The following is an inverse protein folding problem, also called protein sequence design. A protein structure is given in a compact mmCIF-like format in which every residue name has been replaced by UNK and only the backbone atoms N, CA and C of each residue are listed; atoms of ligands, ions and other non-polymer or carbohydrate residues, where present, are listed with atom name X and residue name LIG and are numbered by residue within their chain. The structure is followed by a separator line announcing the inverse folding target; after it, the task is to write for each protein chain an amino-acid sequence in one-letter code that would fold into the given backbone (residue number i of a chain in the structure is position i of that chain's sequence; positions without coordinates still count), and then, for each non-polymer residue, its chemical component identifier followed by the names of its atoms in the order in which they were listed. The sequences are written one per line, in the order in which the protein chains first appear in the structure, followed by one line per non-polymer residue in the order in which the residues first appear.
data_IF_738291498001
#
_entry.id   IF_738291498001
#
_cell.length_a   1.000
_cell.length_b   1.000
_cell.length_c   1.000
_cell.angle_alpha   90.00
_cell.angle_beta   90.00
_cell.angle_gamma   90.00
#
_symmetry.space_group_name_H-M   'P 1'
#
loop_
_entity.id
_entity.type
_entity.pdbx_description
1 polymer ?
#
# COMPACT_ATOMS: atom_id res chain seq x y z
N UNK A 1 7.06 -14.22 -51.48
CA UNK A 1 6.57 -13.33 -50.61
C UNK A 1 6.23 -14.12 -49.35
N UNK A 2 5.60 -15.58 -49.68
CA UNK A 2 4.68 -15.46 -48.11
C UNK A 2 5.69 -15.42 -46.57
N UNK A 3 7.25 -16.30 -47.07
CA UNK A 3 7.93 -16.71 -46.21
C UNK A 3 8.60 -15.53 -45.42
N UNK A 4 8.93 -14.32 -45.73
CA UNK A 4 9.04 -12.95 -45.30
C UNK A 4 8.01 -12.41 -45.02
N UNK A 5 7.25 -12.26 -44.93
CA UNK A 5 5.84 -12.41 -44.11
C UNK A 5 5.74 -13.03 -42.78
N UNK A 6 6.04 -14.33 -42.81
CA UNK A 6 6.11 -15.37 -42.12
C UNK A 6 6.96 -15.26 -41.01
N UNK A 7 8.25 -14.77 -41.33
CA UNK A 7 9.34 -15.03 -40.83
C UNK A 7 9.24 -13.23 -39.75
N UNK A 8 8.70 -12.47 -40.14
CA UNK A 8 8.31 -10.92 -39.86
C UNK A 8 7.49 -11.14 -38.69
N UNK A 9 6.43 -11.92 -39.11
CA UNK A 9 5.53 -12.13 -37.86
C UNK A 9 6.56 -13.12 -37.02
N UNK A 10 6.69 -13.69 -37.31
CA UNK A 10 7.32 -14.89 -35.84
C UNK A 10 8.40 -13.66 -35.65
N UNK A 11 9.69 -13.05 -35.93
CA UNK A 11 10.41 -12.02 -35.19
C UNK A 11 9.58 -11.05 -33.95
N UNK A 12 8.14 -10.40 -35.03
CA UNK A 12 7.47 -9.77 -33.51
C UNK A 12 6.41 -10.32 -32.96
N UNK A 13 6.29 -11.39 -32.98
CA UNK A 13 6.34 -12.30 -31.88
C UNK A 13 7.24 -12.55 -30.76
N UNK A 14 8.43 -13.07 -31.65
CA UNK A 14 9.54 -13.30 -30.30
C UNK A 14 9.72 -11.96 -29.75
N UNK A 15 10.03 -10.83 -30.57
CA UNK A 15 10.73 -9.52 -30.24
C UNK A 15 9.44 -8.68 -28.97
N UNK A 16 8.52 -8.88 -29.37
CA UNK A 16 6.61 -8.75 -28.22
C UNK A 16 6.87 -9.56 -27.07
N UNK A 17 7.37 -10.74 -26.71
CA UNK A 17 6.87 -11.72 -26.15
C UNK A 17 7.96 -11.73 -25.03
N UNK A 18 9.31 -11.29 -25.68
CA UNK A 18 10.70 -11.23 -24.87
C UNK A 18 10.40 -9.33 -23.99
N UNK A 19 9.77 -8.34 -24.64
CA UNK A 19 9.90 -7.31 -23.84
C UNK A 19 8.49 -7.58 -22.91
N UNK A 20 7.41 -7.84 -23.48
CA UNK A 20 6.01 -8.44 -22.15
C UNK A 20 7.08 -9.18 -21.28
N UNK A 21 7.60 -10.25 -21.27
CA UNK A 21 8.27 -11.28 -20.39
C UNK A 21 8.73 -9.90 -19.69
N UNK A 22 10.37 -9.22 -20.13
CA UNK A 22 10.80 -8.42 -19.63
C UNK A 22 10.10 -7.68 -18.25
N UNK A 23 8.91 -6.39 -18.85
CA UNK A 23 7.86 -6.14 -18.34
C UNK A 23 7.21 -6.74 -16.83
N UNK A 24 7.06 -8.16 -17.36
CA UNK A 24 6.26 -8.79 -16.39
C UNK A 24 7.43 -8.51 -15.30
N UNK A 25 8.44 -9.28 -15.23
CA UNK A 25 9.68 -9.73 -14.33
C UNK A 25 9.98 -8.08 -13.70
N UNK A 26 10.32 -7.10 -14.62
CA UNK A 26 10.01 -5.34 -13.99
C UNK A 26 8.76 -5.03 -12.91
N UNK A 27 8.04 -5.18 -13.03
CA UNK A 27 6.52 -4.85 -12.09
C UNK A 27 6.47 -6.16 -10.88
N UNK A 28 6.91 -7.01 -11.46
CA UNK A 28 7.05 -8.47 -10.67
C UNK A 28 8.10 -7.73 -9.11
N UNK A 29 9.24 -7.45 -9.49
CA UNK A 29 10.59 -7.19 -8.70
C UNK A 29 10.32 -5.76 -8.27
N UNK A 30 9.64 -4.71 -8.99
CA UNK A 30 8.91 -3.41 -8.42
C UNK A 30 8.30 -3.51 -7.41
N UNK A 31 6.73 -4.45 -7.44
CA UNK A 31 5.71 -5.22 -6.71
C UNK A 31 6.21 -5.50 -5.47
N UNK A 32 7.77 -6.65 -5.95
CA UNK A 32 8.61 -7.26 -4.20
C UNK A 32 8.84 -6.03 -3.62
N UNK A 33 9.45 -5.19 -4.30
CA UNK A 33 9.99 -4.09 -3.64
C UNK A 33 8.76 -3.44 -2.86
N UNK A 34 7.61 -3.13 -3.56
CA UNK A 34 6.84 -2.28 -2.67
C UNK A 34 6.13 -3.34 -1.21
N UNK A 35 6.23 -4.22 -1.55
CA UNK A 35 5.68 -5.50 -0.22
C UNK A 35 7.00 -5.27 0.35
N UNK A 36 8.11 -5.46 0.01
CA UNK A 36 9.03 -5.60 1.45
C UNK A 36 9.11 -4.00 2.10
N UNK A 37 8.80 -3.13 1.22
CA UNK A 37 9.01 -1.61 1.78
C UNK A 37 7.25 -1.60 2.86
N UNK A 38 6.38 -2.12 2.44
CA UNK A 38 4.98 -1.98 3.12
C UNK A 38 5.48 -3.37 4.67
N UNK A 39 6.43 -4.30 4.41
CA UNK A 39 6.31 -5.03 5.12
C UNK A 39 7.16 -5.47 6.11
N UNK A 40 8.28 -4.31 6.01
CA UNK A 40 9.97 -4.11 6.56
C UNK A 40 9.98 -2.56 7.02
N UNK A 41 9.82 -1.90 5.95
CA UNK A 41 9.05 -0.55 6.27
C UNK A 41 8.04 -0.08 7.22
N UNK A 42 8.87 0.44 8.52
CA UNK A 42 7.83 0.99 9.70
C UNK A 42 7.98 2.23 9.17
N UNK A 43 7.56 2.53 7.42
CA UNK A 43 6.27 3.58 7.18
C UNK A 43 5.43 4.21 8.22
N UNK A 44 5.63 5.64 8.74
CA UNK A 44 4.82 5.95 9.75
C UNK A 44 3.35 6.08 8.80
N UNK A 45 2.08 5.50 9.07
CA UNK A 45 0.79 5.75 8.21
C UNK A 45 0.36 7.10 7.64
N UNK A 46 1.10 7.47 6.94
CA UNK A 46 0.38 8.36 5.96
C UNK A 46 -0.88 7.78 5.93
N UNK A 47 -1.89 7.51 6.82
CA UNK A 47 -2.84 7.56 6.37
C UNK A 47 -3.12 8.50 5.57
N UNK A 48 -3.48 8.37 4.37
CA UNK A 48 -4.47 9.28 3.20
C UNK A 48 -5.33 10.15 4.51
N UNK A 49 -5.00 11.62 4.36
CA UNK A 49 -5.60 12.09 5.55
C UNK A 49 -6.91 12.62 5.26
N UNK A 50 -7.89 11.46 5.98
CA UNK A 50 -9.51 11.79 6.39
C UNK A 50 -9.11 13.41 6.09
N UNK A 51 -10.17 14.18 5.38
CA UNK A 51 -10.76 15.38 5.39
C UNK A 51 -11.65 15.16 6.18
N UNK A 52 -10.92 15.30 7.87
CA UNK A 52 -11.70 15.87 8.86
C UNK A 52 -11.33 17.08 8.59
N UNK A 53 -12.56 17.72 7.91
CA UNK A 53 -12.86 19.16 8.54
C UNK A 53 -13.20 19.35 9.63
N UNK A 54 -11.65 20.19 9.99
CA UNK A 54 -11.84 20.46 11.59
C UNK A 54 -12.16 21.42 12.08
N UNK A 55 -13.36 21.73 12.74
CA UNK A 55 -14.05 22.74 13.51
C UNK A 55 -13.06 23.25 14.69
N UNK A 56 -12.64 24.57 14.70
CA UNK A 56 -11.80 25.23 15.91
C UNK A 56 -12.31 24.82 17.21
N UNK A 57 -12.06 24.04 17.87
CA UNK A 57 -11.88 23.78 18.92
C UNK A 57 -11.00 24.04 20.23
N UNK A 58 -11.04 24.68 20.86
CA UNK A 58 -9.53 25.24 21.86
C UNK A 58 -9.39 24.15 22.63
N UNK A 59 -8.27 23.57 23.09
CA UNK A 59 -7.37 23.25 23.93
C UNK A 59 -8.60 22.57 25.31
N UNK A 60 -9.41 21.84 25.37
CA UNK A 60 -10.31 20.98 26.18
C UNK A 60 -10.67 19.84 25.62
N UNK A 61 -10.15 18.89 25.98
CA UNK A 61 -9.89 17.51 25.71
C UNK A 61 -11.89 17.17 25.63
N UNK A 62 -12.16 16.27 24.66
CA UNK A 62 -13.37 16.48 24.53
C UNK A 62 -14.31 15.15 25.93
N UNK A 63 -15.12 15.21 26.34
CA UNK A 63 -15.90 14.38 27.34
C UNK A 63 -15.72 13.25 27.02
N UNK A 64 -16.13 12.90 25.20
CA UNK A 64 -15.72 11.55 25.06
C UNK A 64 -14.22 11.06 24.95
N UNK A 65 -13.15 11.78 25.38
CA UNK A 65 -11.79 11.20 25.23
C UNK A 65 -11.76 11.02 26.66
N UNK A 66 -12.16 11.60 27.48
CA UNK A 66 -11.82 11.05 29.28
C UNK A 66 -12.63 9.79 29.56
N UNK A 67 -13.68 9.51 28.66
CA UNK A 67 -14.57 8.29 28.66
C UNK A 67 -13.90 7.29 27.83
N UNK A 68 -13.31 7.61 27.01
CA UNK A 68 -12.65 6.46 26.39
C UNK A 68 -10.93 6.24 26.87
N UNK A 69 -10.51 6.84 27.67
CA UNK A 69 -9.10 6.96 28.64
C UNK A 69 -10.14 5.81 29.76
N UNK A 70 -10.87 6.18 30.84
CA UNK A 70 -11.59 5.73 31.83
C UNK A 70 -12.04 4.24 31.25
N UNK A 71 -12.43 4.00 30.25
CA UNK A 71 -13.02 2.46 29.98
C UNK A 71 -11.38 1.49 29.92
N UNK A 72 -10.50 2.59 29.30
CA UNK A 72 -9.01 1.68 28.75
C UNK A 72 -8.36 1.31 30.13
N UNK A 73 -8.20 2.25 31.01
CA UNK A 73 -7.16 2.20 32.27
C UNK A 73 -8.03 1.07 33.07
N UNK A 74 -9.54 1.51 32.85
CA UNK A 74 -10.53 0.07 33.71
C UNK A 74 -9.97 -1.25 33.37
N UNK A 75 -10.08 -1.66 32.28
CA UNK A 75 -9.73 -3.19 31.21
C UNK A 75 -8.20 -3.42 31.42
N UNK A 76 -7.13 -2.37 31.93
CA UNK A 76 -6.09 -2.59 31.55
C UNK A 76 -5.67 -2.64 33.53
N UNK A 77 -6.37 -2.51 34.27
CA UNK A 77 -6.17 -2.95 35.59
C UNK A 77 -7.19 -4.21 35.70
N UNK A 78 -8.17 -4.57 34.73
CA UNK A 78 -8.34 -6.14 34.85
C UNK A 78 -8.19 -6.70 34.70
N UNK A 79 -6.75 -6.89 33.61
CA UNK A 79 -6.23 -7.52 32.83
C UNK A 79 -4.88 -7.68 33.93
N UNK A 80 -4.78 -6.98 34.53
CA UNK A 80 -3.34 -6.90 35.44
C UNK A 80 -3.58 -7.45 36.99
N UNK A 81 -4.62 -7.50 37.18
CA UNK A 81 -5.50 -8.53 38.95
C UNK A 81 -5.65 -10.02 38.16
#
# INVERSE_FOLDING_TARGET
MNTLMAQGLELMLVGMGVVFTFLIILVAVTSLMSALVKRFGQAPAVSPAATTTAAPAGDMPSPALIKAIEKAVRQHRQSQQ
#
